data_IF_717969550042
#
_entry.id   IF_717969550042
#
_cell.length_a   1.000
_cell.length_b   1.000
_cell.length_c   1.000
_cell.angle_alpha   90.00
_cell.angle_beta   90.00
_cell.angle_gamma   90.00
#
_symmetry.space_group_name_H-M   'P 1'
#
loop_
_entity.id
_entity.type
_entity.pdbx_description
1 polymer ?
#
# COMPACT_ATOMS: atom_id res chain seq x y z
N UNK A 1 -4.61 10.97 -6.18
CA UNK A 1 -4.24 11.90 -7.18
C UNK A 1 -3.26 12.89 -6.14
N UNK A 2 -3.92 14.06 -5.22
CA UNK A 2 -3.59 15.20 -4.97
C UNK A 2 -2.17 15.09 -4.19
N UNK A 3 -1.84 13.74 -3.05
CA UNK A 3 -1.14 13.89 -2.36
C UNK A 3 0.68 13.24 -3.37
N UNK A 4 0.65 12.49 -4.02
CA UNK A 4 1.26 11.66 -5.25
C UNK A 4 1.45 13.11 -6.14
N UNK A 5 0.63 13.86 -6.91
CA UNK A 5 1.45 14.87 -7.20
C UNK A 5 2.02 15.81 -6.89
N UNK A 6 1.76 16.19 -5.56
CA UNK A 6 2.22 17.07 -4.63
C UNK A 6 4.37 16.85 -4.53
N UNK A 7 4.36 14.90 -4.18
CA UNK A 7 5.56 14.42 -3.78
C UNK A 7 6.63 14.53 -5.43
N UNK A 8 6.21 14.03 -6.45
CA UNK A 8 6.35 14.49 -7.69
C UNK A 8 6.49 15.47 -8.08
N UNK A 9 6.63 16.62 -7.06
CA UNK A 9 7.09 18.16 -7.38
C UNK A 9 7.78 18.32 -6.38
N UNK A 10 8.19 17.83 -5.28
CA UNK A 10 9.27 17.96 -4.24
C UNK A 10 10.42 18.67 -5.12
N UNK A 11 11.04 19.81 -4.18
CA UNK A 11 12.61 19.67 -4.71
C UNK A 11 13.27 19.33 -3.60
N UNK A 12 14.72 18.65 -4.12
CA UNK A 12 15.60 17.80 -2.98
C UNK A 12 16.70 18.90 -2.79
N UNK A 13 17.09 18.74 -1.16
CA UNK A 13 18.66 18.99 -1.03
C UNK A 13 18.04 20.31 -0.47
N UNK A 14 16.53 20.29 0.06
CA UNK A 14 16.32 21.65 0.95
C UNK A 14 16.30 21.30 2.46
N UNK A 15 17.63 22.33 2.69
CA UNK A 15 17.88 22.57 3.97
C UNK A 15 17.51 23.67 4.78
N UNK A 16 16.06 23.52 5.28
CA UNK A 16 15.54 24.33 6.38
C UNK A 16 14.25 23.22 7.13
N UNK A 17 13.87 24.17 8.48
CA UNK A 17 13.22 23.32 9.09
C UNK A 17 11.53 23.83 8.49
N UNK A 18 11.29 24.93 7.56
CA UNK A 18 10.34 24.57 6.56
C UNK A 18 10.19 23.86 5.18
N UNK A 19 11.32 22.93 4.87
CA UNK A 19 11.65 22.30 4.01
C UNK A 19 9.80 21.35 3.84
N UNK A 20 9.59 21.62 2.59
CA UNK A 20 7.95 20.69 1.93
C UNK A 20 8.66 19.47 2.11
N UNK A 21 9.90 19.04 1.57
CA UNK A 21 10.53 17.38 1.07
C UNK A 21 11.29 17.16 2.71
N UNK A 22 10.84 16.91 3.86
CA UNK A 22 11.34 17.01 4.81
C UNK A 22 12.14 15.22 4.93
N UNK A 23 12.16 15.05 4.33
CA UNK A 23 12.96 13.08 4.00
C UNK A 23 13.54 13.30 3.10
N UNK A 24 13.83 14.31 2.00
CA UNK A 24 14.64 14.53 1.02
C UNK A 24 14.52 13.04 0.18
N UNK A 25 13.23 13.10 -0.41
CA UNK A 25 12.83 12.17 -1.17
C UNK A 25 12.91 12.69 -2.33
N UNK A 26 13.42 11.82 -3.42
CA UNK A 26 13.92 12.10 -5.39
C UNK A 26 12.41 11.57 -5.57
N UNK A 27 11.96 12.35 -6.23
CA UNK A 27 10.76 12.21 -6.99
C UNK A 27 10.80 10.93 -7.61
N UNK A 28 11.73 10.92 -8.36
CA UNK A 28 12.40 9.13 -9.67
C UNK A 28 12.34 8.25 -8.68
N UNK A 29 12.02 8.24 -7.46
CA UNK A 29 11.35 7.05 -6.60
C UNK A 29 10.36 6.36 -6.77
N UNK A 30 9.38 7.08 -7.08
CA UNK A 30 7.81 7.14 -7.60
C UNK A 30 7.76 5.74 -8.56
N UNK A 31 7.45 4.97 -8.23
CA UNK A 31 7.11 3.73 -9.23
C UNK A 31 6.37 3.70 -10.60
N UNK A 32 7.05 3.57 -11.52
CA UNK A 32 5.80 3.74 -13.07
C UNK A 32 4.56 3.18 -12.43
N UNK A 33 4.53 2.15 -12.20
CA UNK A 33 3.35 1.29 -11.89
C UNK A 33 1.98 2.33 -10.65
N UNK A 34 2.53 3.04 -9.86
CA UNK A 34 1.76 3.80 -9.18
C UNK A 34 0.90 4.49 -9.47
N UNK A 35 1.15 5.11 -10.53
CA UNK A 35 0.81 6.63 -11.02
C UNK A 35 -0.80 5.32 -11.92
N UNK A 36 -0.60 4.56 -12.72
CA UNK A 36 -1.47 3.40 -13.63
C UNK A 36 -2.31 2.98 -12.87
N UNK A 37 -1.76 2.56 -11.23
CA UNK A 37 -2.42 1.47 -10.31
C UNK A 37 -3.51 2.57 -9.74
N UNK A 38 -3.54 3.77 -9.13
CA UNK A 38 -3.84 4.42 -8.07
C UNK A 38 -5.39 5.07 -8.68
N UNK A 39 -6.15 4.69 -8.41
CA UNK A 39 -7.56 5.05 -9.15
C UNK A 39 -7.92 6.68 -8.48
N UNK A 40 -8.70 7.28 -9.11
CA UNK A 40 -8.70 8.77 -8.55
C UNK A 40 -9.16 9.16 -7.36
N UNK A 41 -10.35 7.85 -6.23
CA UNK A 41 -11.08 7.99 -5.88
C UNK A 41 -10.41 6.91 -4.71
N UNK A 42 -9.48 6.86 -4.10
CA UNK A 42 -8.77 5.61 -3.37
C UNK A 42 -7.64 6.16 -2.68
N UNK A 43 -6.64 5.76 -1.83
CA UNK A 43 -5.72 5.84 -0.60
C UNK A 43 -5.06 4.79 -0.48
N UNK A 44 -3.81 5.33 0.16
CA UNK A 44 -3.43 3.98 1.64
C UNK A 44 -2.28 5.02 2.06
N UNK A 45 -1.38 3.89 3.20
CA UNK A 45 -0.71 4.14 4.18
C UNK A 45 0.71 3.91 3.49
N UNK A 46 1.81 4.54 3.15
CA UNK A 46 3.06 3.64 2.00
C UNK A 46 3.25 2.80 3.19
N UNK A 47 4.64 1.70 2.55
CA UNK A 47 4.62 0.50 3.28
C UNK A 47 5.71 1.35 4.00
N UNK A 48 6.76 2.39 3.94
CA UNK A 48 7.91 2.79 5.04
C UNK A 48 8.31 4.47 4.26
N UNK A 49 9.00 5.06 5.40
CA UNK A 49 8.99 6.55 4.56
C UNK A 49 10.64 6.55 6.10
N UNK A 50 11.82 7.01 5.43
CA UNK A 50 13.32 7.20 6.10
C UNK A 50 13.70 8.67 5.29
N UNK A 51 15.06 8.61 5.89
CA UNK A 51 16.01 9.75 4.96
C UNK A 51 16.38 9.07 3.81
N UNK A 52 15.60 9.86 2.81
CA UNK A 52 16.22 9.76 1.23
C UNK A 52 15.24 8.38 0.83
N UNK A 53 14.27 7.75 1.39
CA UNK A 53 13.73 6.64 1.01
C UNK A 53 12.07 6.74 0.57
N UNK A 54 11.47 6.38 0.25
CA UNK A 54 10.05 6.14 0.55
C UNK A 54 9.51 4.85 -0.16
N UNK A 55 8.69 3.77 0.92
CA UNK A 55 8.66 2.47 0.31
C UNK A 55 7.08 2.92 0.10
N UNK A 56 6.61 2.82 -1.50
CA UNK A 56 5.57 3.08 -2.15
C UNK A 56 4.67 1.76 -2.18
N UNK A 57 4.88 0.28 -1.66
CA UNK A 57 4.18 -0.90 -1.58
C UNK A 57 2.93 -0.91 -0.92
N UNK A 58 2.26 -1.51 -0.67
CA UNK A 58 0.85 -1.21 -0.32
C UNK A 58 0.95 -2.45 0.83
N UNK A 59 0.88 -2.33 2.05
CA UNK A 59 0.58 -3.26 2.84
C UNK A 59 -0.59 -3.62 4.07
N UNK A 60 -1.06 -4.85 3.55
CA UNK A 60 -2.36 -4.77 3.60
C UNK A 60 -2.91 -5.17 5.17
N UNK A 61 -2.13 -5.66 6.10
CA UNK A 61 -1.89 -5.71 7.46
C UNK A 61 -1.79 -4.70 8.62
N UNK A 62 -1.11 -3.45 7.58
CA UNK A 62 -0.72 -2.25 8.46
C UNK A 62 -1.95 -1.09 8.39
N UNK A 63 -2.44 -1.57 6.73
CA UNK A 63 -3.57 -0.12 6.45
C UNK A 63 -4.78 -0.83 7.15
N UNK A 64 -5.47 -2.02 7.41
CA UNK A 64 -6.45 -2.60 7.98
C UNK A 64 -6.35 -2.23 9.02
N UNK A 65 -5.21 -2.18 9.86
CA UNK A 65 -5.00 -2.11 10.99
C UNK A 65 -4.99 -0.41 11.70
N UNK A 66 -5.07 0.47 10.70
CA UNK A 66 -4.63 1.85 10.61
C UNK A 66 -5.88 2.14 10.88
N UNK A 67 -7.15 1.52 9.93
CA UNK A 67 -8.14 1.73 10.04
C UNK A 67 -9.21 0.75 11.33
N UNK A 68 -8.68 -0.39 11.72
CA UNK A 68 -9.35 -0.70 12.74
C UNK A 68 -8.98 -0.08 14.22
N UNK A 69 -7.47 0.51 14.44
CA UNK A 69 -6.97 1.38 15.80
C UNK A 69 -7.74 2.72 15.72
N UNK A 70 -8.20 3.02 14.81
CA UNK A 70 -9.01 4.33 14.32
C UNK A 70 -7.35 5.90 14.37
N UNK A 71 -6.11 4.97 14.08
CA UNK A 71 -5.02 5.94 13.13
C UNK A 71 -5.42 6.61 11.88
N UNK A 72 -6.10 6.20 11.37
CA UNK A 72 -6.80 6.93 10.10
C UNK A 72 -7.93 7.31 10.25
N UNK A 73 -7.72 8.79 9.64
CA UNK A 73 -8.92 10.15 9.60
C UNK A 73 -9.86 8.56 8.93
N UNK A 74 -11.36 9.06 9.56
CA UNK A 74 -12.43 8.58 8.59
C UNK A 74 -12.39 8.57 6.96
N UNK A 75 -12.39 9.43 6.61
CA UNK A 75 -11.80 9.97 5.04
C UNK A 75 -10.60 8.96 4.71
N UNK A 76 -9.80 8.44 5.21
CA UNK A 76 -8.41 7.99 5.03
C UNK A 76 -8.98 6.48 5.07
N UNK A 77 -9.42 6.39 6.08
CA UNK A 77 -10.41 4.46 5.95
C UNK A 77 -11.09 3.97 4.93
N UNK A 78 -11.90 5.20 4.38
CA UNK A 78 -12.79 5.28 3.40
C UNK A 78 -11.98 5.19 2.02
N UNK A 79 -10.87 6.16 1.96
CA UNK A 79 -9.91 6.16 0.92
C UNK A 79 -9.19 4.65 0.46
N UNK A 80 -9.06 3.61 1.62
CA UNK A 80 -8.22 2.58 1.69
C UNK A 80 -9.24 1.63 0.82
N UNK A 81 -10.55 1.45 2.02
CA UNK A 81 -11.55 0.28 1.57
C UNK A 81 -11.79 0.66 0.05
N UNK A 82 -11.85 2.06 -0.33
CA UNK A 82 -12.25 2.61 -1.51
C UNK A 82 -10.95 1.90 -2.97
N UNK A 83 -9.92 1.78 -2.59
CA UNK A 83 -8.49 1.34 -3.21
C UNK A 83 -8.79 -0.35 -3.15
N UNK A 84 -9.09 -0.85 -1.96
CA UNK A 84 -9.37 -2.30 -2.11
C UNK A 84 -10.45 -2.84 -2.71
N UNK A 85 -11.61 -2.33 -2.79
CA UNK A 85 -12.59 -1.77 -4.15
C UNK A 85 -12.56 -2.26 -5.41
N UNK A 86 -11.64 -1.30 -6.00
CA UNK A 86 -11.21 -1.07 -7.06
C UNK A 86 -10.29 -1.58 -7.71
N UNK A 87 -9.43 -2.16 -6.82
CA UNK A 87 -8.25 -3.05 -6.94
C UNK A 87 -8.50 -4.50 -6.30
N UNK A 88 -9.78 -5.04 -6.91
CA UNK A 88 -10.33 -6.38 -5.80
C UNK A 88 -9.37 -7.36 -7.05
N UNK A 89 -9.34 -7.44 -7.76
CA UNK A 89 -8.41 -8.63 -8.44
C UNK A 89 -7.05 -8.60 -8.11
N UNK A 90 -6.48 -7.49 -7.97
CA UNK A 90 -5.34 -7.36 -7.24
C UNK A 90 -5.11 -7.67 -5.96
N UNK A 91 -5.70 -7.32 -4.80
CA UNK A 91 -5.82 -7.76 -3.70
C UNK A 91 -6.39 -9.07 -3.28
N UNK A 92 -7.81 -9.35 -3.82
CA UNK A 92 -8.73 -10.22 -4.00
C UNK A 92 -8.82 -10.95 -4.88
N UNK A 93 -7.99 -12.04 -5.52
CA UNK A 93 -8.28 -13.02 -6.69
C UNK A 93 -9.41 -13.79 -5.95
N UNK A 94 -8.76 -15.19 -6.53
CA UNK A 94 -9.49 -16.33 -6.14
C UNK A 94 -9.23 -17.41 -4.44
N UNK A 95 -8.00 -16.23 -4.18
CA UNK A 95 -7.36 -16.01 -2.61
C UNK A 95 -7.03 -14.77 -1.46
N UNK A 96 -8.34 -14.42 -1.11
CA UNK A 96 -8.12 -13.33 0.08
C UNK A 96 -6.88 -13.71 1.01
N UNK A 97 -6.23 -13.11 1.59
CA UNK A 97 -5.77 -11.30 0.84
C UNK A 97 -4.54 -11.22 0.47
N UNK A 98 -3.82 -10.77 -0.83
CA UNK A 98 -2.37 -10.42 -0.23
C UNK A 98 -1.81 -9.59 0.48
N UNK A 99 -0.73 -10.40 0.83
CA UNK A 99 -0.05 -9.37 1.78
C UNK A 99 0.41 -8.17 1.72
N UNK A 100 0.74 -7.85 0.51
CA UNK A 100 1.26 -6.26 0.13
C UNK A 100 1.31 -6.27 -1.64
N UNK A 101 1.51 -5.21 -2.07
CA UNK A 101 1.14 -5.31 -3.47
C UNK A 101 2.23 -4.15 -4.08
N UNK A 102 2.88 -3.74 -5.19
CA UNK A 102 3.13 -5.00 -5.86
C UNK A 102 4.12 -6.34 -5.36
N UNK A 103 4.06 -7.80 -6.12
CA UNK A 103 5.40 -8.24 -6.07
C UNK A 103 7.05 -7.84 -6.61
N UNK A 104 7.89 -8.30 -6.32
CA UNK A 104 9.55 -7.75 -6.26
C UNK A 104 9.85 -8.47 -7.50
N UNK A 105 10.05 -8.02 -8.27
CA UNK A 105 10.35 -8.65 -9.59
C UNK A 105 11.82 -8.91 -10.11
N UNK A 106 12.11 -9.75 -10.81
CA UNK A 106 13.92 -9.53 -11.16
C UNK A 106 14.80 -9.00 -10.83
N UNK A 107 15.56 -7.67 -10.79
CA UNK A 107 16.66 -7.42 -10.46
C UNK A 107 16.49 -6.48 -8.81
N UNK A 108 15.00 -6.33 -8.68
CA UNK A 108 14.32 -5.94 -7.37
C UNK A 108 14.60 -6.74 -6.37
N UNK A 109 13.55 -8.06 -6.84
CA UNK A 109 13.98 -9.34 -6.29
C UNK A 109 15.42 -9.78 -5.85
N UNK A 110 15.99 -9.87 -6.86
CA UNK A 110 17.50 -10.22 -6.33
C UNK A 110 18.21 -9.28 -5.36
N UNK A 111 18.18 -7.83 -5.40
CA UNK A 111 18.87 -7.05 -4.10
C UNK A 111 18.35 -7.06 -3.17
N UNK A 112 16.88 -7.33 -2.49
CA UNK A 112 15.77 -6.31 -1.82
C UNK A 112 16.03 -7.67 -0.99
N UNK A 113 15.19 -9.23 -1.65
CA UNK A 113 15.78 -10.29 -0.97
C UNK A 113 16.73 -11.13 -0.70
N UNK A 114 17.91 -10.64 -1.07
CA UNK A 114 18.87 -11.56 -1.51
C UNK A 114 18.93 -12.72 -2.51
N UNK A 115 17.98 -12.54 -3.19
CA UNK A 115 17.96 -14.23 -3.87
C UNK A 115 16.68 -14.87 -2.86
N UNK A 116 16.15 -15.03 -2.19
CA UNK A 116 15.49 -15.55 -1.39
C UNK A 116 14.31 -16.53 -1.98
N UNK A 117 14.53 -18.01 -2.01
CA UNK A 117 14.08 -18.93 -2.96
C UNK A 117 12.20 -19.34 -2.80
N UNK A 118 11.80 -18.76 -0.77
CA UNK A 118 10.96 -18.64 -0.43
C UNK A 118 10.01 -17.37 -1.11
N UNK A 119 10.30 -16.15 -1.25
CA UNK A 119 9.68 -15.01 -1.85
C UNK A 119 10.04 -14.70 -2.77
N UNK A 120 9.94 -15.86 -3.73
CA UNK A 120 10.25 -15.60 -5.47
C UNK A 120 8.62 -14.73 -5.82
N UNK A 121 8.41 -13.77 -6.59
CA UNK A 121 7.62 -12.48 -7.09
C UNK A 121 6.22 -13.86 -6.91
N UNK A 122 5.30 -12.97 -6.55
CA UNK A 122 4.26 -13.31 -5.79
C UNK A 122 3.64 -14.33 -5.02
N UNK A 123 4.94 -15.29 -4.40
CA UNK A 123 4.82 -16.29 -3.55
C UNK A 123 5.31 -15.57 -2.07
N UNK A 124 4.42 -16.34 -0.48
CA UNK A 124 5.10 -15.62 0.55
C UNK A 124 4.92 -14.76 1.24
N UNK A 125 6.10 -13.89 1.32
CA UNK A 125 5.97 -12.38 1.94
C UNK A 125 6.27 -11.41 0.52
N UNK A 126 6.49 -12.64 0.02
CA UNK A 126 6.76 -11.35 -1.60
C UNK A 126 5.44 -10.98 -2.55
N UNK A 127 4.02 -10.49 -1.97
CA UNK A 127 2.71 -10.06 -2.73
C UNK A 127 1.67 -11.62 -3.17
N UNK A 128 2.52 -12.73 -1.81
CA UNK A 128 1.67 -13.92 -1.62
C UNK A 128 0.13 -13.51 -1.17
N UNK A 129 -1.01 -14.37 -1.47
CA UNK A 129 -2.26 -14.27 -0.80
C UNK A 129 -1.95 -14.77 0.89
N UNK A 130 -2.80 -14.54 1.81
CA UNK A 130 -2.68 -14.70 3.59
C UNK A 130 -4.01 -14.74 3.77
N UNK A 131 -4.66 -16.03 3.92
CA UNK A 131 -6.28 -16.31 4.21
C UNK A 131 -6.14 -15.51 5.68
N UNK A 132 -4.98 -15.59 6.67
CA UNK A 132 -5.06 -15.41 8.01
C UNK A 132 -5.51 -13.83 7.66
N UNK A 133 -5.70 -12.95 6.64
CA UNK A 133 -5.71 -11.15 6.44
C UNK A 133 -7.38 -11.04 6.71
N UNK A 134 -8.06 -12.02 6.38
CA UNK A 134 -9.24 -11.92 5.91
C UNK A 134 -10.05 -11.63 7.31
N UNK A 135 -9.81 -11.82 8.43
CA UNK A 135 -10.80 -11.28 9.51
C UNK A 135 -10.22 -9.95 10.23
N UNK A 136 -9.04 -9.63 9.42
CA UNK A 136 -8.69 -7.77 10.21
C UNK A 136 -9.27 -6.98 9.09
N UNK A 137 -9.60 -7.60 8.08
CA UNK A 137 -10.56 -7.33 6.56
C UNK A 137 -11.69 -7.29 6.30
N UNK A 138 -12.47 -7.89 7.27
CA UNK A 138 -13.80 -8.29 8.11
C UNK A 138 -13.99 -6.98 9.07
N UNK A 139 -12.80 -7.21 10.04
CA UNK A 139 -13.14 -6.15 11.25
C UNK A 139 -13.26 -4.53 10.45
N UNK A 140 -12.06 -4.17 9.70
CA UNK A 140 -12.10 -2.92 8.82
C UNK A 140 -13.35 -2.58 8.26
N UNK A 141 -13.97 -3.76 7.69
CA UNK A 141 -15.25 -3.49 6.80
C UNK A 141 -16.17 -3.01 7.87
N UNK A 142 -16.45 -4.10 8.97
CA UNK A 142 -17.76 -3.48 9.71
C UNK A 142 -17.45 -2.06 10.34
N UNK A 143 -15.99 -2.05 10.81
CA UNK A 143 -16.22 -0.51 11.34
C UNK A 143 -16.75 0.44 10.43
N UNK A 144 -16.25 0.45 8.75
CA UNK A 144 -16.48 0.92 8.53
C UNK A 144 -18.00 1.58 7.52
N UNK A 145 -18.68 0.60 8.16
CA UNK A 145 -20.15 0.29 7.94
C UNK A 145 -20.32 -0.62 6.67
N UNK A 146 -18.64 -0.86 5.69
CA UNK A 146 -19.62 -1.66 4.70
C UNK A 146 -18.74 -3.36 4.40
N UNK A 147 -19.72 -3.80 4.96
CA UNK A 147 -19.96 -5.36 5.05
C UNK A 147 -20.37 -6.15 3.82
N UNK A 148 -20.95 -5.80 3.31
CA UNK A 148 -21.16 -6.33 1.91
C UNK A 148 -19.48 -6.51 1.43
N UNK A 149 -18.20 -5.99 1.45
CA UNK A 149 -16.61 -6.25 0.91
C UNK A 149 -15.98 -7.59 2.00
N UNK A 150 -16.45 -7.71 2.68
CA UNK A 150 -16.50 -8.80 3.61
C UNK A 150 -16.95 -9.98 3.35
N UNK A 151 -18.64 -10.01 2.69
CA UNK A 151 -19.31 -11.17 1.93
C UNK A 151 -18.33 -11.18 0.82
N UNK A 152 -18.31 -10.49 0.51
CA UNK A 152 -17.79 -10.75 -1.15
C UNK A 152 -16.19 -11.77 -0.81
N UNK A 153 -15.74 -11.22 -0.04
CA UNK A 153 -14.85 -12.09 0.23
C UNK A 153 -14.59 -13.42 0.57
N UNK A 154 -15.49 -13.71 1.55
CA UNK A 154 -15.60 -14.95 1.73
C UNK A 154 -16.64 -16.06 1.19
#
# INVERSE_FOLDING_TARGET
MKKINEIYRYKTEEYSQGATNKFSIYPEQIPSWLVDWIPEKGGYLIGNLQPAHMDFWFFSLGNLWAITSSLTTPRQAEEILNLMEKKWEDFIWNIPLKICYPALEYEEWHIITGSDPKNVPWSYHNGGPWPTLLWQFTLACIKMGRPELARKAV
#
